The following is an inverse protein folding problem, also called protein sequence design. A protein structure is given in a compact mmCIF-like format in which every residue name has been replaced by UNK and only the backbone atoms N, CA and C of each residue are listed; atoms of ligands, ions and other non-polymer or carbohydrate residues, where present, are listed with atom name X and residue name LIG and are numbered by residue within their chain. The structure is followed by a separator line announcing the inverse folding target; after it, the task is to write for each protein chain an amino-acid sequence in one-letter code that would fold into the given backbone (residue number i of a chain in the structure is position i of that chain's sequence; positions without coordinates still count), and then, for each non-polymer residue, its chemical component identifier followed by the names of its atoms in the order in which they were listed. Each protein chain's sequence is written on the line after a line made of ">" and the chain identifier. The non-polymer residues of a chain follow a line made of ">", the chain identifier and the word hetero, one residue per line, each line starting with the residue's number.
data_IF_722235209518
#
_entry.id   IF_722235209518
#
_cell.length_a   1.000
_cell.length_b   1.000
_cell.length_c   1.000
_cell.angle_alpha   90.00
_cell.angle_beta   90.00
_cell.angle_gamma   90.00
#
_symmetry.space_group_name_H-M   'P 1'
#
loop_
_entity.id
_entity.type
_entity.pdbx_description
1 polymer ?
#
# COMPACT_ATOMS: atom_id res chain seq x y z
N UNK A 1 -26.30 -11.42 1.30
CA UNK A 1 -26.44 -9.92 0.94
C UNK A 1 -25.54 -10.51 -0.55
N UNK A 2 -25.97 -10.74 -1.54
CA UNK A 2 -24.71 -10.77 -2.69
C UNK A 2 -23.63 -10.08 -3.31
N UNK A 3 -22.53 -10.91 -3.14
CA UNK A 3 -21.34 -10.11 -3.22
C UNK A 3 -21.66 -8.75 -4.19
N UNK A 4 -21.89 -8.87 -5.47
CA UNK A 4 -21.79 -7.42 -6.16
C UNK A 4 -22.37 -7.06 -5.31
N UNK A 5 -23.79 -6.35 -4.45
CA UNK A 5 -24.03 -5.16 -4.01
C UNK A 5 -23.28 -4.60 -2.89
N UNK A 6 -22.59 -5.55 -2.47
CA UNK A 6 -21.65 -4.74 -1.16
C UNK A 6 -20.32 -4.12 -2.55
N UNK A 7 -20.08 -4.80 -3.21
CA UNK A 7 -18.93 -3.75 -4.31
C UNK A 7 -19.74 -2.73 -4.93
N UNK A 8 -20.68 -2.84 -5.42
CA UNK A 8 -21.23 -1.29 -5.94
C UNK A 8 -21.86 -0.51 -4.88
N UNK A 9 -22.26 -0.96 -3.65
CA UNK A 9 -22.59 0.18 -2.47
C UNK A 9 -21.47 0.80 -2.37
N UNK A 10 -19.77 -0.18 -2.41
CA UNK A 10 -18.44 0.58 -1.91
C UNK A 10 -18.11 1.46 -3.14
N UNK A 11 -18.32 1.22 -4.54
CA UNK A 11 -18.42 1.98 -5.37
C UNK A 11 -18.71 3.22 -5.11
N UNK A 12 -20.42 3.58 -5.19
CA UNK A 12 -21.07 4.32 -5.07
C UNK A 12 -20.82 5.54 -3.63
N UNK A 13 -20.44 4.55 -2.53
CA UNK A 13 -19.67 5.41 -1.35
C UNK A 13 -18.83 6.30 -1.70
N UNK A 14 -17.70 5.63 -2.72
CA UNK A 14 -16.32 6.14 -3.06
C UNK A 14 -16.52 7.46 -4.22
N UNK A 15 -17.32 7.34 -4.82
CA UNK A 15 -18.31 8.29 -6.04
C UNK A 15 -18.52 9.33 -5.32
N UNK A 16 -19.65 9.13 -4.15
CA UNK A 16 -20.24 10.21 -2.86
C UNK A 16 -19.07 10.65 -2.10
N UNK A 17 -17.80 9.83 -1.87
CA UNK A 17 -17.53 10.81 -1.11
C UNK A 17 -16.35 11.89 -0.83
N UNK A 18 -16.02 12.61 -2.36
CA UNK A 18 -15.05 13.67 -2.13
C UNK A 18 -16.20 14.84 -2.17
N UNK A 19 -17.64 14.86 -1.75
CA UNK A 19 -18.19 15.87 -1.45
C UNK A 19 -18.99 15.70 0.57
N UNK A 20 -18.70 14.95 1.13
CA UNK A 20 -18.60 14.62 2.57
C UNK A 20 -17.40 14.92 2.91
N UNK A 21 -16.18 14.17 2.55
CA UNK A 21 -14.92 14.11 3.23
C UNK A 21 -13.52 15.20 2.26
N UNK A 22 -13.22 15.45 3.26
CA UNK A 22 -12.10 16.40 2.44
C UNK A 22 -10.69 15.28 1.55
N UNK A 23 -11.04 16.05 -0.22
CA UNK A 23 -11.15 14.84 -0.85
C UNK A 23 -9.11 15.09 -0.90
N UNK A 24 -7.90 15.48 -0.29
CA UNK A 24 -6.89 15.28 -0.55
C UNK A 24 -6.66 14.12 0.41
N UNK A 25 -7.07 13.68 2.03
CA UNK A 25 -7.61 13.06 2.88
C UNK A 25 -7.93 11.62 2.15
N UNK A 26 -8.76 11.84 1.61
CA UNK A 26 -9.48 10.31 0.65
C UNK A 26 -8.64 9.78 -0.37
N UNK A 27 -7.85 10.69 -1.33
CA UNK A 27 -7.17 10.54 -2.05
C UNK A 27 -5.69 10.04 -1.27
N UNK A 28 -5.36 10.35 -0.67
CA UNK A 28 -4.21 9.60 0.32
C UNK A 28 -4.49 8.18 1.11
N UNK A 29 -5.57 8.09 1.44
CA UNK A 29 -6.43 6.65 1.98
C UNK A 29 -6.80 6.00 0.50
N UNK A 30 -6.57 6.41 -1.08
CA UNK A 30 -6.86 5.40 -1.87
C UNK A 30 -5.54 5.18 -2.09
N UNK A 31 -4.42 6.18 -1.85
CA UNK A 31 -3.03 5.58 -2.66
C UNK A 31 -2.61 4.81 -1.59
N UNK A 32 -2.42 4.82 0.06
CA UNK A 32 -2.04 3.71 0.76
C UNK A 32 -2.61 2.16 0.59
N UNK A 33 -3.94 2.81 0.19
CA UNK A 33 -5.33 1.32 0.38
C UNK A 33 -4.82 0.39 -1.28
N UNK A 34 -3.93 1.25 -2.35
CA UNK A 34 -3.51 0.63 -3.40
C UNK A 34 -1.76 -0.11 -2.69
N UNK A 35 -1.36 0.34 -1.82
CA UNK A 35 0.19 0.04 -1.65
C UNK A 35 -0.28 -0.68 -0.85
N UNK A 36 -0.68 -1.19 0.22
CA UNK A 36 -1.52 -2.53 0.64
C UNK A 36 -1.70 -3.08 0.27
N UNK A 37 -2.49 -3.52 -0.84
CA UNK A 37 -2.80 -4.54 -1.55
C UNK A 37 -2.15 -4.88 -2.52
N UNK A 38 -1.44 -4.44 -3.03
CA UNK A 38 0.21 -4.25 -3.53
C UNK A 38 1.21 -5.62 -2.71
N UNK A 39 1.63 -4.63 -1.57
CA UNK A 39 2.25 -5.41 -0.55
C UNK A 39 1.59 -6.52 -0.17
N UNK A 40 -0.07 -6.75 -0.04
CA UNK A 40 -0.88 -8.26 0.08
C UNK A 40 -0.98 -9.17 -1.27
N UNK A 41 -0.60 -8.84 -2.42
CA UNK A 41 -0.15 -9.45 -3.74
C UNK A 41 1.29 -10.54 -2.92
N UNK A 42 1.94 -9.82 -2.55
CA UNK A 42 3.20 -10.53 -1.71
C UNK A 42 3.47 -11.43 -1.12
N UNK A 43 2.50 -11.01 0.37
CA UNK A 43 2.69 -11.94 1.35
C UNK A 43 1.14 -12.75 1.86
N UNK A 44 0.43 -11.97 1.02
CA UNK A 44 -0.92 -12.87 0.94
C UNK A 44 -0.79 -13.74 0.08
N UNK A 45 -0.51 -14.15 -1.01
CA UNK A 45 -0.52 -15.02 -1.83
C UNK A 45 0.94 -15.57 -2.32
N UNK A 46 1.99 -14.93 -1.58
CA UNK A 46 3.66 -16.09 -2.34
C UNK A 46 3.39 -16.57 -0.51
N UNK A 47 3.78 -15.80 0.22
CA UNK A 47 3.70 -16.08 1.48
C UNK A 47 5.43 -14.94 2.05
N UNK A 48 5.88 -14.51 1.02
CA UNK A 48 7.57 -13.77 0.67
C UNK A 48 7.12 -12.44 1.75
N UNK A 49 7.58 -12.09 2.86
CA UNK A 49 7.40 -11.09 3.76
C UNK A 49 9.09 -9.93 2.93
N UNK A 50 8.25 -9.02 2.82
CA UNK A 50 9.20 -8.08 1.94
C UNK A 50 9.62 -6.93 2.59
N UNK A 51 10.89 -6.33 3.42
CA UNK A 51 10.76 -5.29 4.03
C UNK A 51 11.02 -4.44 2.60
N UNK A 52 11.05 -4.40 1.68
CA UNK A 52 11.15 -3.86 0.53
C UNK A 52 10.73 -2.50 -0.27
N UNK A 53 9.63 -2.74 0.65
CA UNK A 53 8.05 -2.12 -0.37
C UNK A 53 8.55 -0.51 0.00
N UNK A 54 8.77 -0.19 0.71
CA UNK A 54 9.09 1.61 0.67
C UNK A 54 9.95 2.05 -0.26
N UNK A 55 10.75 1.31 -0.67
CA UNK A 55 11.91 1.70 -1.62
C UNK A 55 11.04 2.04 -3.32
N UNK A 56 10.35 0.67 -3.33
CA UNK A 56 8.75 0.66 -4.80
C UNK A 56 8.39 2.19 -4.52
N UNK A 57 7.49 2.16 -3.37
CA UNK A 57 6.43 3.38 -2.82
C UNK A 57 7.37 4.59 -3.40
N UNK A 58 8.50 4.79 -2.47
CA UNK A 58 9.22 6.50 -2.54
C UNK A 58 10.15 6.72 -3.90
N UNK A 59 10.80 5.31 -3.94
CA UNK A 59 11.26 5.83 -5.65
C UNK A 59 10.95 5.97 -6.81
N UNK A 60 9.45 5.73 -6.74
CA UNK A 60 8.32 6.03 -7.60
C UNK A 60 7.94 7.20 -7.34
N UNK A 61 7.79 7.67 -6.57
CA UNK A 61 7.11 8.83 -6.55
C UNK A 61 8.38 10.20 -6.46
N UNK A 62 9.31 9.88 -6.24
CA UNK A 62 10.90 10.58 -6.82
C UNK A 62 11.10 10.61 -8.08
N UNK A 63 10.85 9.62 -8.86
CA UNK A 63 11.14 9.33 -9.95
C UNK A 63 9.88 10.47 -10.94
N UNK A 64 8.66 10.06 -10.52
CA UNK A 64 7.53 11.15 -10.90
C UNK A 64 7.87 12.18 -10.50
N UNK A 65 8.07 12.84 -8.80
CA UNK A 65 8.06 14.27 -9.02
C UNK A 65 9.58 14.92 -9.55
N UNK A 66 10.53 14.16 -10.05
CA UNK A 66 11.67 14.71 -11.23
C UNK A 66 10.92 15.02 -12.23
N UNK A 67 10.27 13.62 -13.30
CA UNK A 67 9.59 14.33 -13.86
C UNK A 67 8.79 14.93 -14.47
N UNK A 68 7.73 14.93 -13.61
CA UNK A 68 6.86 16.82 -13.74
C UNK A 68 7.90 17.34 -13.32
N UNK A 69 8.13 18.00 -11.91
CA UNK A 69 8.97 19.39 -11.97
C UNK A 69 10.33 19.42 -12.53
N UNK A 70 11.37 18.58 -12.98
CA UNK A 70 12.31 19.13 -13.46
C UNK A 70 12.26 19.29 -15.03
N UNK A 71 11.46 18.07 -15.42
CA UNK A 71 11.68 17.41 -17.03
C UNK A 71 10.52 18.51 -17.41
N UNK A 72 9.71 18.38 -16.80
CA UNK A 72 8.39 18.97 -17.46
C UNK A 72 7.41 18.08 -18.43
N UNK A 73 7.62 16.56 -18.08
CA UNK A 73 6.80 16.18 -18.74
C UNK A 73 5.84 15.90 -18.25
N UNK A 74 4.44 15.22 -18.87
CA UNK A 74 3.44 15.26 -19.07
C UNK A 74 3.02 14.03 -17.51
N UNK A 75 1.56 14.06 -17.06
CA UNK A 75 1.69 13.59 -15.96
C UNK A 75 1.63 12.21 -16.06
N UNK A 76 0.79 11.34 -17.43
CA UNK A 76 1.05 10.20 -17.39
C UNK A 76 2.07 9.29 -17.65
N UNK A 77 3.38 10.34 -18.37
CA UNK A 77 4.84 9.78 -18.67
C UNK A 77 5.51 10.20 -17.26
N UNK A 78 5.58 11.34 -16.31
CA UNK A 78 5.74 10.77 -15.04
C UNK A 78 5.48 9.83 -14.40
N UNK A 79 3.98 9.19 -14.19
CA UNK A 79 3.89 7.89 -13.48
C UNK A 79 3.76 6.77 -14.18
N UNK A 80 4.53 6.66 -15.38
CA UNK A 80 5.11 5.78 -16.21
C UNK A 80 6.52 5.66 -15.45
N UNK A 81 7.32 6.91 -15.72
CA UNK A 81 8.33 6.42 -15.33
C UNK A 81 8.83 6.26 -13.81
N UNK A 82 8.29 6.61 -13.07
CA UNK A 82 7.78 6.06 -11.34
C UNK A 82 7.69 4.64 -11.38
N UNK A 83 6.11 4.63 -12.05
CA UNK A 83 6.27 2.89 -12.00
C UNK A 83 7.35 1.92 -12.62
N UNK A 84 8.08 2.08 -13.93
CA UNK A 84 8.71 1.82 -14.90
C UNK A 84 10.37 1.43 -13.26
N UNK A 85 10.90 2.57 -13.13
CA UNK A 85 11.87 3.00 -12.07
C UNK A 85 11.59 1.86 -10.85
N UNK A 86 10.17 1.51 -10.04
CA UNK A 86 9.88 1.24 -9.20
C UNK A 86 10.44 -0.53 -9.26
N UNK A 87 9.58 -0.53 -10.68
CA UNK A 87 9.42 -2.45 -11.44
C UNK A 87 11.03 -2.84 -11.75
N UNK A 88 11.79 -1.95 -12.25
CA UNK A 88 13.36 -2.03 -12.60
C UNK A 88 13.67 -2.59 -10.87
N UNK A 89 13.47 -1.55 -9.87
CA UNK A 89 14.56 -2.00 -8.44
C UNK A 89 13.35 -3.37 -8.11
N UNK A 90 12.31 -3.22 -8.37
CA UNK A 90 11.97 -4.33 -7.55
C UNK A 90 12.53 -5.58 -8.81
N UNK A 91 12.73 -5.61 -9.80
CA UNK A 91 13.40 -7.02 -11.02
C UNK A 91 14.67 -7.15 -10.10
N UNK A 92 15.63 -6.32 -9.58
CA UNK A 92 17.24 -5.99 -9.40
C UNK A 92 17.24 -6.89 -7.72
N UNK A 93 16.52 -6.27 -7.14
CA UNK A 93 16.06 -6.71 -5.57
C UNK A 93 15.22 -8.10 -5.43
N UNK A 94 14.75 -8.03 -6.35
CA UNK A 94 14.20 -9.85 -6.63
C UNK A 94 15.34 -10.97 -7.33
N UNK A 95 15.89 -10.64 -7.88
CA UNK A 95 16.86 -11.51 -8.61
C UNK A 95 17.74 -12.05 -7.41
N UNK A 96 18.13 -10.80 -6.38
CA UNK A 96 19.01 -10.94 -5.35
C UNK A 96 18.62 -11.72 -4.77
N UNK A 97 16.81 -11.39 -4.13
CA UNK A 97 16.43 -11.83 -2.57
C UNK A 97 15.88 -13.47 -3.16
N UNK A 98 14.87 -13.31 -4.25
CA UNK A 98 14.02 -14.42 -4.27
C UNK A 98 14.86 -16.01 -4.02
N UNK A 99 16.18 -16.13 -4.37
CA UNK A 99 16.83 -17.32 -3.88
C UNK A 99 17.23 -17.81 -2.32
N UNK A 100 16.50 -16.82 -1.44
CA UNK A 100 16.21 -17.35 -0.23
C UNK A 100 15.02 -17.16 -0.01
N UNK A 101 14.91 -17.80 1.49
CA UNK A 101 13.03 -17.98 1.97
C UNK A 101 13.40 -17.04 3.42
N UNK A 102 12.44 -17.40 4.43
CA UNK A 102 11.19 -17.04 5.08
C UNK A 102 12.26 -15.73 5.97
N UNK A 103 13.29 -15.50 7.22
CA UNK A 103 13.62 -14.45 7.75
C UNK A 103 15.29 -13.90 6.84
N UNK A 104 15.44 -14.72 6.05
CA UNK A 104 16.33 -14.67 5.26
C UNK A 104 15.84 -13.58 4.26
N UNK A 105 15.17 -13.81 3.53
CA UNK A 105 14.53 -12.96 2.51
C UNK A 105 14.14 -11.96 2.52
N UNK A 106 13.45 -11.53 3.84
CA UNK A 106 13.21 -10.48 4.64
C UNK A 106 14.17 -9.23 5.04
N UNK A 107 15.80 -9.97 5.25
CA UNK A 107 16.65 -9.46 5.64
C UNK A 107 17.12 -8.88 4.61
N UNK A 108 17.24 -9.59 3.93
CA UNK A 108 18.02 -8.74 2.37
C UNK A 108 16.95 -7.86 1.77
N UNK A 109 15.76 -8.15 1.78
CA UNK A 109 15.01 -7.25 0.98
C UNK A 109 15.12 -5.83 1.88
N UNK A 110 15.31 -5.64 3.05
CA UNK A 110 15.79 -4.87 4.27
C UNK A 110 16.91 -4.34 4.04
N UNK A 111 18.25 -4.93 3.97
CA UNK A 111 19.28 -4.53 3.52
C UNK A 111 19.37 -3.52 2.20
N UNK A 112 18.62 -3.94 0.91
CA UNK A 112 18.37 -3.77 -0.20
C UNK A 112 17.71 -2.11 0.06
N UNK A 113 16.61 -2.39 0.67
CA UNK A 113 15.97 -1.14 0.81
C UNK A 113 16.64 0.21 1.17
N UNK A 114 17.93 -0.29 2.61
CA UNK A 114 18.65 1.02 3.02
C UNK A 114 19.67 1.25 1.60
N UNK A 115 19.97 0.35 0.65
CA UNK A 115 20.86 0.77 0.00
C UNK A 115 20.38 1.62 -1.23
N UNK A 116 18.65 1.45 -1.15
CA UNK A 116 18.17 2.14 -2.46
C UNK A 116 18.00 3.73 -1.70
N UNK A 117 17.59 3.13 0.03
CA UNK A 117 17.20 4.99 1.04
C UNK A 117 18.60 5.78 0.40
N UNK A 118 19.72 5.15 0.93
CA UNK A 118 21.39 5.76 1.17
C UNK A 118 21.65 6.27 -0.36
N UNK A 119 20.81 5.50 -1.77
CA UNK A 119 21.29 5.86 -2.75
C UNK A 119 20.17 7.66 -3.75
N UNK A 120 19.18 7.60 -2.46
CA UNK A 120 18.07 8.51 -2.31
C UNK A 120 19.06 9.93 -2.06
N UNK A 121 18.91 9.11 -0.44
CA UNK A 121 19.49 10.47 0.05
C UNK A 121 21.53 11.45 -0.62
N UNK A 122 21.95 10.65 -1.37
CA UNK A 122 22.46 11.16 -2.16
C UNK A 122 22.59 11.69 -3.09
N UNK A 123 21.63 10.65 -4.11
CA UNK A 123 21.06 11.62 -5.18
C UNK A 123 20.98 13.07 -5.47
N UNK A 124 21.58 13.81 -6.36
CA UNK A 124 21.50 15.29 -6.83
C UNK A 124 20.05 16.18 -6.92
N UNK A 125 19.14 14.88 -7.86
CA UNK A 125 17.71 15.09 -7.97
C UNK A 125 16.70 15.08 -6.97
N UNK A 126 17.22 14.62 -5.57
CA UNK A 126 16.01 13.81 -4.87
C UNK A 126 16.37 15.78 -3.82
N UNK A 127 17.45 16.41 -3.74
CA UNK A 127 17.49 17.28 -2.64
C UNK A 127 17.67 16.68 -1.40
N UNK A 128 18.23 15.37 -0.96
CA UNK A 128 18.43 14.94 0.22
C UNK A 128 17.22 14.77 0.87
N UNK A 129 17.57 15.46 1.94
CA UNK A 129 17.17 15.60 3.33
C UNK A 129 15.17 16.20 3.42
N UNK A 130 16.05 17.58 2.55
CA UNK A 130 14.38 18.26 2.08
C UNK A 130 13.53 17.22 1.16
N UNK A 131 14.08 16.65 0.45
CA UNK A 131 12.71 15.93 -0.43
C UNK A 131 12.71 16.46 -1.91
N UNK A 132 11.76 16.86 -2.51
CA UNK A 132 11.14 17.32 -4.11
C UNK A 132 10.00 17.61 -2.98
N UNK A 133 9.78 18.91 -2.92
CA UNK A 133 8.64 19.88 -2.58
C UNK A 133 8.30 20.40 -4.28
N UNK A 134 6.51 20.82 -3.98
CA UNK A 134 5.96 21.92 -5.13
C UNK A 134 6.26 20.94 -6.20
N UNK A 135 5.75 19.88 -6.40
CA UNK A 135 5.37 18.57 -7.66
C UNK A 135 4.02 19.34 -8.06
N UNK A 136 4.40 19.83 -9.57
CA UNK A 136 3.35 20.19 -10.14
C UNK A 136 2.35 19.41 -10.53
N UNK A 137 0.78 19.27 -10.73
CA UNK A 137 -0.27 18.52 -10.73
C UNK A 137 -0.80 18.33 -12.79
N UNK A 138 0.06 19.41 -13.05
CA UNK A 138 -0.24 19.56 -14.92
C UNK A 138 -1.38 19.08 -15.29
N UNK A 139 -1.45 18.51 -16.12
CA UNK A 139 -3.04 18.14 -17.40
C UNK A 139 -2.33 16.84 -17.33
N UNK A 140 -3.56 15.80 -17.04
CA UNK A 140 -3.73 14.89 -18.15
C UNK A 140 -4.30 14.59 -19.23
N UNK A 141 -3.17 14.07 -20.30
CA UNK A 141 -3.65 13.83 -21.38
C UNK A 141 -3.59 15.50 -22.02
N UNK A 142 -3.15 16.28 -22.07
CA UNK A 142 -3.18 18.06 -22.41
C UNK A 142 -4.53 18.14 -22.15
N UNK A 143 -5.51 18.20 -21.54
CA UNK A 143 -7.31 18.54 -21.28
C UNK A 143 -7.89 18.49 -20.19
N UNK A 144 -7.41 17.42 -19.26
CA UNK A 144 -7.74 17.23 -17.75
C UNK A 144 -7.05 17.99 -17.18
N UNK A 145 -7.45 19.41 -16.09
CA UNK A 145 -7.24 20.52 -15.37
C UNK A 145 -7.02 19.52 -14.03
N UNK A 146 -5.42 19.31 -13.51
CA UNK A 146 -5.80 18.28 -11.93
C UNK A 146 -5.59 19.17 -11.20
N UNK A 147 -5.31 20.55 -11.45
CA UNK A 147 -5.44 21.30 -10.05
C UNK A 147 -6.57 21.79 -9.21
N UNK A 148 -7.76 21.21 -10.13
CA UNK A 148 -9.14 20.80 -9.19
C UNK A 148 -8.72 19.74 -8.09
N UNK A 149 -9.12 19.61 -6.78
CA UNK A 149 -9.13 18.56 -6.19
C UNK A 149 -10.20 17.34 -6.22
N UNK A 150 -11.47 18.24 -7.04
CA UNK A 150 -12.50 16.80 -7.14
C UNK A 150 -11.82 16.15 -8.54
N UNK A 151 -11.57 17.22 -9.72
CA UNK A 151 -11.02 16.32 -10.77
C UNK A 151 -10.31 15.20 -10.25
N UNK A 152 -8.70 15.64 -9.75
CA UNK A 152 -7.54 14.83 -9.24
C UNK A 152 -8.01 13.70 -8.48
N UNK A 153 -9.18 13.67 -7.54
CA UNK A 153 -9.59 12.90 -6.65
C UNK A 153 -10.22 12.04 -7.44
N UNK A 154 -10.91 11.79 -8.68
CA UNK A 154 -11.26 10.87 -9.35
C UNK A 154 -9.98 10.46 -10.36
N UNK A 155 -9.49 10.92 -10.92
CA UNK A 155 -8.45 10.02 -11.33
C UNK A 155 -7.53 9.48 -10.67
N UNK A 156 -7.23 9.59 -9.46
CA UNK A 156 -6.71 9.00 -8.49
C UNK A 156 -7.70 7.59 -8.17
N UNK A 157 -8.79 7.88 -7.77
CA UNK A 157 -9.73 7.09 -7.89
C UNK A 157 -9.66 5.69 -8.84
N UNK A 158 -10.15 6.10 -10.17
CA UNK A 158 -9.48 5.64 -11.43
C UNK A 158 -8.20 4.60 -11.27
N UNK A 159 -7.24 5.25 -11.14
CA UNK A 159 -6.30 4.61 -10.69
C UNK A 159 -5.63 3.37 -9.57
N UNK A 160 -6.68 3.83 -8.91
CA UNK A 160 -6.63 2.76 -7.23
C UNK A 160 -7.71 2.00 -7.89
N UNK A 161 -8.68 1.70 -8.86
CA UNK A 161 -9.53 0.99 -8.87
C UNK A 161 -8.99 -0.30 -10.31
N UNK A 162 -8.35 0.73 -11.19
CA UNK A 162 -7.72 0.04 -12.49
C UNK A 162 -6.25 -0.56 -11.53
N UNK A 163 -5.40 -0.59 -10.52
CA UNK A 163 -4.90 -1.09 -9.83
C UNK A 163 -5.03 -2.55 -8.86
N UNK A 164 -6.57 -2.09 -8.59
CA UNK A 164 -7.09 -3.67 -7.35
C UNK A 164 -7.43 -4.16 -8.72
N UNK A 165 -8.42 -3.84 -9.99
CA UNK A 165 -8.54 -4.77 -10.76
C UNK A 165 -7.73 -5.51 -11.27
N UNK A 166 -5.92 -5.28 -11.21
CA UNK A 166 -4.97 -5.80 -12.11
C UNK A 166 -4.84 -7.00 -10.60
N UNK A 167 -4.60 -6.32 -9.86
CA UNK A 167 -4.62 -7.06 -8.55
C UNK A 167 -5.67 -8.71 -8.43
N UNK A 168 -7.11 -8.57 -8.09
CA UNK A 168 -8.11 -9.07 -8.40
C UNK A 168 -8.08 -10.31 -9.49
N UNK A 169 -7.33 -9.69 -10.76
CA UNK A 169 -7.02 -10.74 -12.25
C UNK A 169 -7.03 -11.19 -12.07
N UNK A 170 -5.00 -10.79 -11.40
CA UNK A 170 -3.68 -11.65 -11.03
C UNK A 170 -4.03 -12.73 -10.56
N UNK A 171 -4.74 -12.86 -8.82
CA UNK A 171 -4.91 -13.60 -8.14
C UNK A 171 -6.29 -14.89 -8.40
N UNK A 172 -7.08 -14.32 -9.36
CA UNK A 172 -8.13 -15.25 -10.08
C UNK A 172 -7.62 -15.85 -11.35
N UNK A 173 -6.20 -15.53 -12.12
CA UNK A 173 -5.61 -16.42 -12.96
C UNK A 173 -4.79 -17.14 -12.87
N UNK A 174 -4.45 -18.04 -13.93
CA UNK A 174 -3.26 -19.54 -13.58
C UNK A 174 -2.75 -19.25 -12.87
N UNK A 175 -1.73 -18.04 -13.30
CA UNK A 175 -0.34 -17.68 -12.28
C UNK A 175 -0.81 -17.62 -11.15
N UNK A 176 -1.98 -16.58 -10.35
CA UNK A 176 -2.21 -16.87 -8.92
C UNK A 176 -2.57 -17.93 -8.43
N UNK A 177 -2.85 -19.04 -9.33
CA UNK A 177 -3.07 -20.33 -8.48
C UNK A 177 -2.50 -21.12 -7.77
N UNK A 178 -1.13 -20.94 -9.14
CA UNK A 178 0.19 -21.44 -8.84
C UNK A 178 0.78 -20.20 -7.55
N UNK A 179 1.16 -19.35 -7.15
CA UNK A 179 1.30 -18.50 -6.24
C UNK A 179 1.01 -19.21 -5.07
N UNK A 180 -0.68 -19.58 -4.90
CA UNK A 180 -1.03 -20.10 -3.80
C UNK A 180 -0.48 -21.45 -3.47
N UNK A 181 -0.71 -22.42 -4.41
CA UNK A 181 0.01 -23.48 -4.24
C UNK A 181 1.88 -23.35 -3.99
N UNK A 182 2.65 -22.40 -4.17
CA UNK A 182 4.03 -22.34 -4.07
C UNK A 182 4.01 -21.90 -2.51
N UNK A 183 2.65 -21.08 -1.72
CA UNK A 183 2.56 -20.79 -0.35
C UNK A 183 2.48 -21.84 0.17
N UNK A 184 1.01 -22.74 -0.31
CA UNK A 184 0.95 -24.10 0.85
C UNK A 184 2.20 -24.53 0.51
N UNK A 185 2.61 -25.39 -0.22
CA UNK A 185 3.65 -26.36 0.04
C UNK A 185 4.94 -26.01 -1.18
N UNK A 186 5.67 -25.32 -1.40
CA UNK A 186 7.04 -24.95 -2.33
C UNK A 186 7.61 -26.10 -2.67
N UNK A 187 8.33 -27.12 -1.70
CA UNK A 187 8.67 -28.07 -2.66
C UNK A 187 7.42 -29.43 -3.47
N UNK A 188 6.39 -29.12 -3.24
CA UNK A 188 5.42 -29.82 -3.82
C UNK A 188 5.52 -29.57 -5.29
N UNK A 189 5.27 -27.77 -5.16
CA UNK A 189 4.98 -27.03 -6.59
C UNK A 189 6.45 -27.20 -7.67
N UNK A 190 7.61 -27.07 -6.97
CA UNK A 190 8.62 -27.44 -7.77
C UNK A 190 8.70 -29.20 -8.11
N UNK A 191 8.12 -30.16 -7.46
CA UNK A 191 8.30 -31.51 -8.03
C UNK A 191 7.03 -31.90 -8.87
N UNK A 192 5.95 -30.79 -9.01
CA UNK A 192 4.86 -30.75 -10.42
C UNK A 192 5.82 -29.56 -11.42
N UNK A 193 6.67 -29.95 -11.39
CA UNK A 193 8.23 -29.12 -12.73
C UNK A 193 7.74 -27.82 -12.57
N UNK A 194 6.86 -26.54 -11.80
CA UNK A 194 7.25 -25.14 -11.36
C UNK A 194 8.49 -25.08 -11.33
N UNK A 195 8.83 -23.50 -12.06
CA UNK A 195 10.04 -23.05 -11.95
C UNK A 195 9.33 -21.76 -10.94
N UNK A 196 9.50 -22.26 -9.56
CA UNK A 196 8.82 -21.25 -8.43
C UNK A 196 9.61 -20.37 -8.22
N UNK A 197 10.97 -19.96 -8.42
CA UNK A 197 11.95 -18.58 -8.57
C UNK A 197 11.48 -17.59 -9.85
N UNK A 198 11.10 -18.58 -10.97
CA UNK A 198 9.98 -17.05 -11.48
C UNK A 198 8.91 -16.91 -11.68
N UNK A 199 8.18 -17.76 -11.09
CA UNK A 199 6.68 -17.00 -10.80
C UNK A 199 6.85 -16.17 -9.15
N UNK A 200 7.95 -16.41 -8.07
CA UNK A 200 7.73 -15.89 -7.38
C UNK A 200 8.64 -14.12 -7.85
N UNK A 201 9.62 -13.92 -8.65
CA UNK A 201 10.35 -13.05 -9.15
C UNK A 201 9.14 -12.25 -9.86
N UNK A 202 8.31 -12.48 -10.84
CA UNK A 202 7.18 -11.87 -11.48
C UNK A 202 6.04 -11.40 -10.52
N UNK A 203 5.94 -11.92 -9.42
CA UNK A 203 5.06 -11.85 -8.36
C UNK A 203 5.95 -10.78 -7.75
N UNK A 204 6.86 -10.31 -6.93
CA UNK A 204 7.64 -9.39 -6.76
C UNK A 204 7.86 -8.24 -7.60
N UNK A 205 7.77 -8.12 -8.72
CA UNK A 205 7.93 -7.26 -9.76
C UNK A 205 6.61 -6.59 -10.12
N UNK A 206 5.42 -7.32 -9.84
CA UNK A 206 3.95 -6.73 -10.38
C UNK A 206 3.89 -6.25 -8.63
N UNK A 207 4.45 -6.47 -7.71
CA UNK A 207 3.78 -6.23 -6.32
C UNK A 207 4.66 -4.36 -6.22
N UNK A 208 5.80 -5.02 -6.72
CA UNK A 208 6.90 -3.70 -6.85
C UNK A 208 6.46 -2.27 -7.64
N UNK A 209 5.88 -2.87 -8.96
CA UNK A 209 5.28 -1.67 -9.98
C UNK A 209 3.77 -1.38 -9.44
N UNK A 210 3.18 -1.71 -8.44
CA UNK A 210 2.00 -1.51 -7.97
C UNK A 210 2.38 -0.30 -7.03
N UNK A 211 3.10 -0.63 -5.62
CA UNK A 211 3.53 -0.21 -4.84
C UNK A 211 4.15 1.29 -5.57
N UNK A 212 4.83 1.05 -6.83
CA UNK A 212 5.45 2.17 -7.03
C UNK A 212 4.61 3.41 -7.64
N UNK A 213 3.07 2.45 -8.52
CA UNK A 213 2.08 3.17 -8.61
C UNK A 213 1.36 3.61 -7.81
N UNK A 214 1.28 3.51 -6.69
CA UNK A 214 0.53 4.34 -5.22
C UNK A 214 1.60 5.15 -4.96
N UNK A 215 3.22 5.17 -5.06
CA UNK A 215 4.01 6.32 -4.80
C UNK A 215 3.86 7.03 -5.66
N UNK A 216 3.89 7.23 -6.63
CA UNK A 216 3.70 8.11 -7.87
C UNK A 216 2.34 8.84 -7.70
N UNK A 217 1.50 7.78 -7.56
CA UNK A 217 -0.21 8.74 -7.51
C UNK A 217 -0.01 9.84 -6.30
N UNK A 218 -0.08 9.23 -5.02
CA UNK A 218 1.03 9.85 -3.85
C UNK A 218 1.81 11.40 -3.97
N UNK A 219 2.69 11.22 -4.62
CA UNK A 219 3.04 12.18 -4.66
C UNK A 219 2.47 13.93 -5.42
N UNK A 220 1.57 13.29 -6.47
CA UNK A 220 0.82 13.63 -7.73
C UNK A 220 -0.34 14.85 -6.47
N UNK A 221 -0.90 13.68 -5.55
CA UNK A 221 -1.82 14.26 -4.60
C UNK A 221 -1.40 15.14 -3.87
N UNK A 222 0.15 14.99 -3.56
CA UNK A 222 0.51 15.97 -1.74
C UNK A 222 0.97 17.29 -2.43
N UNK A 223 2.15 16.55 -3.60
CA UNK A 223 2.98 17.74 -4.44
C UNK A 223 4.15 17.70 -4.01
N UNK A 224 4.49 16.91 -2.98
CA UNK A 224 5.76 16.55 -2.47
C UNK A 224 6.11 14.88 -2.29
N UNK A 225 7.60 14.75 -2.25
CA UNK A 225 7.93 13.67 -1.99
C UNK A 225 9.03 13.64 -0.76
N UNK A 226 9.39 12.70 0.01
CA UNK A 226 10.14 13.16 1.44
C UNK A 226 10.94 11.40 1.46
N UNK A 227 12.26 11.70 2.00
CA UNK A 227 12.85 10.13 2.19
C UNK A 227 12.21 9.53 3.16
N UNK A 228 11.63 9.95 3.93
CA UNK A 228 10.21 9.14 5.08
C UNK A 228 9.43 7.68 4.03
N UNK A 229 9.30 8.30 2.73
CA UNK A 229 8.12 7.36 2.08
C UNK A 229 9.25 6.22 1.73
N UNK A 230 10.66 6.70 1.29
CA UNK A 230 11.94 5.35 1.10
C UNK A 230 12.05 4.96 2.09
N UNK A 231 12.16 5.18 3.27
CA UNK A 231 12.61 4.46 4.39
C UNK A 231 11.79 3.29 4.41
N UNK A 232 13.02 2.15 5.34
CA UNK A 232 12.26 1.34 5.80
C UNK A 232 10.98 1.00 6.83
N UNK A 233 10.73 2.29 7.10
CA UNK A 233 9.61 2.36 8.76
C UNK A 233 8.31 2.87 8.06
N UNK A 234 7.99 2.92 6.39
CA UNK A 234 7.19 3.16 5.66
C UNK A 234 6.61 1.39 5.30
N UNK A 235 7.44 0.29 4.98
CA UNK A 235 7.43 -1.06 5.07
C UNK A 235 6.62 -1.50 6.11
N UNK A 236 7.43 -0.81 7.10
CA UNK A 236 7.07 -1.67 8.60
C UNK A 236 5.13 -0.99 8.40
N UNK A 237 4.97 -0.08 8.18
CA UNK A 237 3.93 0.81 8.52
C UNK A 237 2.47 -0.29 7.32
N UNK A 238 3.06 -0.57 6.36
CA UNK A 238 2.19 -1.57 4.93
C UNK A 238 2.13 -2.55 5.59
N UNK A 239 3.26 -3.19 6.13
CA UNK A 239 2.67 -4.57 6.76
C UNK A 239 1.76 -4.81 7.84
N UNK A 240 1.77 -3.82 8.96
CA UNK A 240 0.88 -3.17 9.86
C UNK A 240 -0.69 -3.20 8.99
N UNK A 241 -0.38 -2.28 8.02
CA UNK A 241 -1.51 -1.66 7.29
C UNK A 241 -2.52 -3.59 7.30
N UNK A 242 -1.36 -4.29 6.08
CA UNK A 242 -2.37 -5.70 5.76
C UNK A 242 -2.44 -6.49 6.69
N UNK A 243 -1.83 -6.61 8.14
CA UNK A 243 -2.10 -7.55 8.82
C UNK A 243 -3.45 -7.27 9.49
N UNK A 244 -3.54 -5.94 10.23
CA UNK A 244 -4.74 -5.36 10.74
C UNK A 244 -5.74 -5.56 10.00
N UNK A 245 -5.88 -5.35 8.89
CA UNK A 245 -6.71 -5.56 7.60
C UNK A 245 -7.22 -7.12 7.61
N UNK A 246 -6.29 -7.75 7.40
CA UNK A 246 -6.30 -9.01 6.95
C UNK A 246 -5.60 -9.79 5.69
N UNK A 247 -4.67 -10.21 6.30
CA UNK A 247 -3.77 -10.77 5.34
C UNK A 247 -3.94 -11.88 4.25
N UNK A 248 -4.12 -12.04 3.18
CA UNK A 248 -4.79 -12.85 2.04
C UNK A 248 -6.11 -12.60 1.82
N UNK A 249 -6.76 -11.49 2.18
CA UNK A 249 -8.18 -11.35 2.12
C UNK A 249 -7.99 -10.28 0.45
N UNK A 250 -8.64 -9.77 -0.03
CA UNK A 250 -8.89 -8.73 -0.96
C UNK A 250 -8.99 -7.52 -0.30
N UNK A 251 -9.99 -7.29 0.22
CA UNK A 251 -11.01 -5.90 0.69
C UNK A 251 -9.49 -5.72 2.24
N UNK A 252 -9.40 -6.29 3.11
CA UNK A 252 -9.13 -6.71 4.08
C UNK A 252 -8.04 -5.31 4.26
N UNK A 253 -6.53 -5.54 3.11
CA UNK A 253 -5.40 -4.14 3.30
C UNK A 253 -5.92 -3.06 2.92
N UNK A 254 -7.18 -2.89 2.25
CA UNK A 254 -8.38 -1.26 2.46
C UNK A 254 -8.12 -1.11 3.25
N UNK A 255 -9.24 -1.73 4.21
CA UNK A 255 -9.38 -1.41 5.27
C UNK A 255 -8.56 -1.26 6.49
N UNK A 256 -7.25 -2.28 6.51
CA UNK A 256 -6.08 -1.82 6.96
C UNK A 256 -6.10 -0.72 7.10
N UNK A 257 -5.71 0.05 5.68
CA UNK A 257 -4.95 1.29 5.65
C UNK A 257 -5.68 2.35 5.91
N UNK A 258 -7.15 2.36 5.63
CA UNK A 258 -8.44 3.38 6.27
C UNK A 258 -7.96 3.42 7.45
N UNK A 259 -7.98 2.19 8.36
CA UNK A 259 -8.06 2.62 10.05
C UNK A 259 -6.75 3.09 10.27
N UNK A 260 -5.44 2.64 9.74
CA UNK A 260 -4.02 3.16 10.26
C UNK A 260 -3.73 4.66 9.62
N UNK A 261 -4.50 5.03 8.60
CA UNK A 261 -4.32 6.09 8.14
C UNK A 261 -5.30 7.48 8.76
N UNK A 262 -6.13 7.08 8.84
CA UNK A 262 -7.07 7.80 9.66
C UNK A 262 -6.58 7.73 11.47
N UNK A 263 -6.11 6.85 12.05
CA UNK A 263 -5.57 7.22 13.24
C UNK A 263 -4.87 7.98 13.16
N UNK A 264 -3.44 7.45 12.37
CA UNK A 264 -2.35 8.80 12.07
C UNK A 264 -3.06 10.44 12.55
N UNK A 265 -3.96 10.92 11.23
CA UNK A 265 -4.50 12.04 10.93
C UNK A 265 -5.47 12.71 11.93
N UNK A 266 -6.30 12.07 12.62
CA UNK A 266 -6.77 11.72 13.97
C UNK A 266 -6.61 11.77 15.29
N UNK A 267 -5.95 11.12 15.95
CA UNK A 267 -4.76 10.55 17.12
C UNK A 267 -4.30 12.22 17.83
N UNK A 268 -4.04 13.27 16.74
CA UNK A 268 -3.57 14.10 17.51
C UNK A 268 -5.07 15.20 17.95
N UNK A 269 -5.94 15.17 17.11
CA UNK A 269 -7.21 15.73 17.58
C UNK A 269 -7.92 15.21 18.58
N UNK A 270 -7.69 13.86 18.61
CA UNK A 270 -8.22 12.89 19.96
C UNK A 270 -7.64 13.28 20.83
N UNK A 271 -6.43 13.21 20.84
CA UNK A 271 -5.53 13.72 22.20
C UNK A 271 -6.33 15.04 22.67
N UNK A 272 -6.05 16.26 22.34
CA UNK A 272 -6.51 17.54 22.69
C UNK A 272 -8.14 17.79 23.08
N UNK A 273 -8.79 16.84 22.50
CA UNK A 273 -10.53 16.60 22.87
C UNK A 273 -10.01 16.00 24.33
N UNK A 274 -9.46 14.84 24.15
CA UNK A 274 -8.88 14.10 25.72
C UNK A 274 -9.14 14.80 26.65
N UNK A 275 -7.45 15.57 26.45
CA UNK A 275 -6.98 16.91 27.77
C UNK A 275 -7.74 17.50 27.94
N UNK A 276 -8.80 18.35 26.81
CA UNK A 276 -9.69 19.31 27.41
C UNK A 276 -10.75 18.84 28.22
N UNK A 277 -11.30 17.59 27.86
CA UNK A 277 -12.40 16.83 28.54
C UNK A 277 -12.26 16.40 29.88
N UNK A 278 -10.57 15.74 30.14
CA UNK A 278 -10.59 15.03 31.39
C UNK A 278 -9.36 16.27 32.23
N UNK A 279 -8.59 17.08 31.81
CA UNK A 279 -7.76 17.93 32.86
C UNK A 279 -6.77 17.28 32.71
N UNK A 280 -6.46 16.43 31.81
CA UNK A 280 -5.28 15.93 31.94
C UNK A 280 -4.02 16.05 30.59
N UNK A 281 -2.97 17.24 30.89
CA UNK A 281 -2.45 17.11 29.53
C UNK A 281 -1.80 16.43 28.92
N UNK A 282 -1.59 15.54 29.66
CA UNK A 282 -0.86 14.01 29.52
C UNK A 282 -1.14 13.60 28.05
N UNK A 283 -2.51 13.80 27.66
CA UNK A 283 -3.41 13.33 26.53
C UNK A 283 -3.08 14.04 25.57
N UNK A 284 -2.50 15.62 25.69
CA UNK A 284 -2.40 16.65 24.43
C UNK A 284 -0.60 15.99 23.61
N UNK A 285 0.00 15.04 24.45
CA UNK A 285 1.25 14.40 23.66
C UNK A 285 0.62 13.06 22.57
N UNK A 286 -0.20 12.70 22.87
CA UNK A 286 -1.04 11.86 21.66
C UNK A 286 -0.60 11.49 20.66
N UNK A 287 -0.82 12.93 20.23
CA UNK A 287 -0.65 13.44 18.73
C UNK A 287 0.99 13.20 18.49
N UNK A 288 1.75 13.32 19.09
CA UNK A 288 3.48 13.47 18.97
C UNK A 288 3.68 11.86 19.03
N UNK A 289 3.02 11.07 19.74
CA UNK A 289 3.19 9.74 20.46
C UNK A 289 2.02 8.05 19.05
N UNK A 290 2.18 8.90 18.45
CA UNK A 290 1.58 8.26 16.70
C UNK A 290 1.58 6.50 16.52
N UNK A 291 3.17 6.94 16.82
CA UNK A 291 3.99 5.45 16.18
C UNK A 291 3.71 4.44 17.35
N UNK A 292 3.70 5.12 18.66
CA UNK A 292 3.51 4.22 20.17
C UNK A 292 2.12 3.48 20.05
N UNK A 293 1.23 4.58 20.17
CA UNK A 293 0.12 3.78 19.56
C UNK A 293 -0.29 3.42 18.96
N UNK A 294 0.07 3.58 17.87
CA UNK A 294 -0.11 2.16 16.37
C UNK A 294 0.72 0.91 16.54
N UNK A 295 1.83 0.95 17.40
CA UNK A 295 2.24 -0.16 17.73
C UNK A 295 1.57 -1.08 18.63
N UNK A 296 0.76 -0.03 19.52
CA UNK A 296 0.02 -0.91 20.69
C UNK A 296 -1.09 -1.42 20.18
N UNK A 297 -1.92 -0.65 18.94
CA UNK A 297 -2.73 -1.21 18.44
C UNK A 297 -2.26 -2.21 17.86
N UNK A 298 -1.33 -2.23 16.56
CA UNK A 298 -1.07 -3.61 15.94
C UNK A 298 -0.85 -4.94 17.40
N UNK A 299 -0.15 -4.70 18.15
CA UNK A 299 0.07 -6.10 19.78
C UNK A 299 -1.77 -6.33 20.20
N UNK A 300 -2.84 -5.27 20.39
CA UNK A 300 -3.87 -6.09 20.48
C UNK A 300 -4.46 -6.04 18.97
N UNK A 301 -4.39 -5.98 18.26
CA UNK A 301 -5.29 -6.64 17.29
C UNK A 301 -4.68 -7.65 16.49
N UNK A 302 -2.87 -8.00 16.39
CA UNK A 302 -2.75 -9.56 16.39
C UNK A 302 -3.24 -10.56 17.65
N UNK A 303 -3.03 -9.83 18.51
CA UNK A 303 -3.29 -10.85 19.77
C UNK A 303 -5.13 -11.51 19.73
N UNK A 304 -6.00 -10.19 19.53
CA UNK A 304 -7.39 -10.79 19.37
C UNK A 304 -8.17 -11.25 18.11
N UNK A 305 -7.26 -10.61 17.06
CA UNK A 305 -7.44 -11.15 15.11
C UNK A 305 -6.39 -11.88 14.67
N UNK A 306 -5.96 -12.90 15.48
CA UNK A 306 -5.46 -13.59 14.57
C UNK A 306 -5.51 -14.22 12.82
N UNK A 307 -6.59 -13.79 12.41
CA UNK A 307 -7.14 -13.56 10.90
C UNK A 307 -7.07 -12.25 10.19
N UNK A 308 -7.10 -10.63 11.17
CA UNK A 308 -7.22 -9.70 10.80
C UNK A 308 -9.19 -9.39 10.66
N UNK A 309 -8.79 -8.36 10.97
CA UNK A 309 -10.52 -8.07 11.38
C UNK A 309 -10.95 -8.18 9.94
N UNK A 310 -11.06 -8.29 8.54
CA UNK A 310 -11.69 -8.96 7.91
C UNK A 310 -12.22 -10.39 7.76
N UNK A 311 -10.94 -10.93 8.34
CA UNK A 311 -10.74 -12.51 8.25
C UNK A 311 -11.84 -13.16 9.40
N UNK A 312 -11.61 -12.39 10.62
CA UNK A 312 -12.11 -12.34 11.27
C UNK A 312 -13.91 -12.20 11.21
N UNK A 313 -14.63 -11.22 10.71
CA UNK A 313 -15.51 -10.78 10.39
C UNK A 313 -16.22 -11.69 9.18
N UNK A 314 -15.54 -12.28 8.37
CA UNK A 314 -15.79 -13.52 7.70
C UNK A 314 -16.34 -14.88 8.24
N UNK A 315 -15.41 -14.94 9.27
CA UNK A 315 -15.59 -16.42 10.05
C UNK A 315 -16.89 -16.48 10.47
N UNK A 316 -17.03 -15.40 11.61
CA UNK A 316 -18.09 -15.48 12.30
C UNK A 316 -19.48 -15.35 11.29
N UNK A 317 -19.37 -14.52 9.93
CA UNK A 317 -20.48 -14.65 9.51
C UNK A 317 -20.62 -16.15 8.93
N UNK A 318 -19.56 -16.64 8.50
CA UNK A 318 -19.61 -17.81 7.98
C UNK A 318 -20.43 -19.12 9.12
N UNK A 319 -19.86 -18.88 10.33
CA UNK A 319 -20.40 -19.90 11.48
C UNK A 319 -21.96 -19.14 12.14
N UNK A 320 -22.65 -18.10 11.57
CA UNK A 320 -23.67 -17.91 11.67
C UNK A 320 -24.62 -18.49 10.53
N UNK A 321 -24.13 -18.38 9.69
CA UNK A 321 -25.22 -19.19 8.26
C UNK A 321 -25.17 -20.23 8.20
N UNK A 322 -23.70 -21.03 8.89
CA UNK A 322 -24.32 -22.94 9.22
C UNK A 322 -25.39 -23.00 10.17
N UNK A 323 -25.24 -22.06 11.73
CA UNK A 323 -26.34 -22.46 12.85
C UNK A 323 -27.61 -22.10 11.66
N UNK A 324 -28.12 -21.11 11.30
CA UNK A 324 -29.11 -20.97 10.39
C UNK A 324 -29.83 -21.79 9.50
N UNK A 325 -28.56 -22.47 8.59
CA UNK A 325 -28.83 -24.05 7.84
C UNK A 325 -29.41 -25.38 8.42
N UNK A 326 -28.89 -25.05 9.74
CA UNK A 326 -28.97 -26.21 10.94
C UNK A 326 -30.21 -26.44 12.01
N UNK A 327 -30.86 -25.14 11.88
CA UNK A 327 -31.85 -24.74 12.65
C UNK A 327 -33.24 -25.30 11.12
#
# INVERSE_FOLDING_TARGET
>A
MNKNIGYALAFAIALAAPFVGYPVFLMKLLCFGLFACAFNLLIGYTGLLSFGHAAFFGAAGYFTGHALGAMGLPVEAGILLGVGGAALIGLVMGMLAIRRQGIYFSMITLALAQMVYFGFLRAPFTHGEDGLQGVPRGKLLGTIDLSNDITLYYVVLAIAIAGFALIVRTIHSPFGQVLKAIKENEPRAISLGYDVDRYKLMAFVLSAALAGLAGATKTLVLGFETLTDVHWSMSGLVILMTLVGGMGTLVGPILGAFIIIALENKLGDVGTWLARSTGIEWFSTLGESVGMVTGLIFIVCVLLFRRGIVGEIGAALAAAARNRKAS
#
